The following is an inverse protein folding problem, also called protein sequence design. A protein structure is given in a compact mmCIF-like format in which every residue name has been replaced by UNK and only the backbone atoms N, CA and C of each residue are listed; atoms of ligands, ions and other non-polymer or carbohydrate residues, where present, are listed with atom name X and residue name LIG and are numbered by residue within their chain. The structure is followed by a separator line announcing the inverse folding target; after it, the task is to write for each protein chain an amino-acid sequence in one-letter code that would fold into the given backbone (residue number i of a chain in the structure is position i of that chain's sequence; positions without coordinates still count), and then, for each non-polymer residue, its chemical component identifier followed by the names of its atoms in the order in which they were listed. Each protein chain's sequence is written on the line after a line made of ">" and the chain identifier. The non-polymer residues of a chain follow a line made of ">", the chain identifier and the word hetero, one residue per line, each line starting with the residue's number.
data_IF_656636110769
#
_entry.id   IF_656636110769
#
_cell.length_a   1.000
_cell.length_b   1.000
_cell.length_c   1.000
_cell.angle_alpha   90.00
_cell.angle_beta   90.00
_cell.angle_gamma   90.00
#
_symmetry.space_group_name_H-M   'P 1'
#
loop_
_entity.id
_entity.type
_entity.pdbx_description
1 polymer ?
#
# COMPACT_ATOMS: atom_id res chain seq x y z
N UNK A 1 36.49 -11.66 16.69
CA UNK A 1 36.36 -10.29 16.05
C UNK A 1 36.65 -10.02 14.85
N UNK A 2 37.64 -10.98 14.07
CA UNK A 2 37.77 -10.61 12.18
C UNK A 2 36.31 -11.14 11.91
N UNK A 3 35.80 -12.02 12.37
CA UNK A 3 34.57 -12.48 11.01
C UNK A 3 33.05 -11.64 11.26
N UNK A 4 32.99 -10.76 12.31
CA UNK A 4 31.76 -9.36 12.58
C UNK A 4 32.21 -8.55 12.12
N UNK A 5 33.86 -8.48 11.89
CA UNK A 5 34.43 -7.16 10.78
C UNK A 5 34.43 -7.17 9.64
N UNK A 6 34.64 -8.35 9.06
CA UNK A 6 34.42 -9.12 7.49
C UNK A 6 32.80 -8.94 7.61
N UNK A 7 32.11 -9.37 8.29
CA UNK A 7 30.47 -9.37 7.82
C UNK A 7 29.59 -7.67 7.88
N UNK A 8 31.20 -6.90 8.50
CA UNK A 8 29.81 -5.56 8.49
C UNK A 8 30.46 -4.59 7.04
N UNK A 9 31.87 -5.35 6.28
CA UNK A 9 32.02 -5.12 5.30
C UNK A 9 31.39 -5.16 4.22
N UNK A 10 30.93 -6.70 3.65
CA UNK A 10 29.71 -7.33 2.98
C UNK A 10 28.78 -6.10 2.85
N UNK A 11 28.16 -6.30 4.02
CA UNK A 11 26.92 -5.23 3.92
C UNK A 11 27.11 -3.62 3.55
N UNK A 12 28.81 -2.74 4.12
CA UNK A 12 28.51 -1.91 3.44
C UNK A 12 28.84 -1.87 1.79
N UNK A 13 29.56 -3.12 1.69
CA UNK A 13 29.75 -2.83 0.56
C UNK A 13 28.68 -2.64 -0.66
N UNK A 14 27.62 -3.67 -0.09
CA UNK A 14 26.64 -4.18 -1.44
C UNK A 14 25.83 -2.67 -1.16
N UNK A 15 25.59 -2.39 0.18
CA UNK A 15 24.81 -1.33 0.35
C UNK A 15 25.57 0.33 -0.04
N UNK A 16 26.46 0.30 -0.52
CA UNK A 16 27.00 1.36 -1.43
C UNK A 16 27.08 1.08 -2.44
N UNK A 17 26.84 0.01 -3.31
CA UNK A 17 26.61 -0.80 -4.53
C UNK A 17 24.97 -0.30 -4.81
N UNK A 18 24.22 -0.84 -4.71
CA UNK A 18 22.81 -0.43 -4.43
C UNK A 18 22.61 0.88 -4.70
N UNK A 19 23.21 1.89 -3.35
CA UNK A 19 22.81 3.49 -3.40
C UNK A 19 23.44 3.71 -4.63
N UNK A 20 24.54 3.58 -5.69
CA UNK A 20 24.76 3.75 -6.63
C UNK A 20 24.00 3.30 -8.07
N UNK A 21 23.47 1.92 -8.11
CA UNK A 21 22.38 1.63 -8.77
C UNK A 21 21.10 2.35 -9.17
N UNK A 22 20.77 2.21 -7.51
CA UNK A 22 19.20 2.91 -7.38
C UNK A 22 18.58 4.58 -7.16
N UNK A 23 17.74 4.69 -6.99
CA UNK A 23 17.29 6.20 -7.17
C UNK A 23 16.68 5.98 -5.42
N UNK A 24 16.93 7.20 -4.80
CA UNK A 24 16.76 6.83 -3.46
C UNK A 24 14.40 6.79 -3.56
N UNK A 25 13.93 7.22 -4.32
CA UNK A 25 12.32 6.97 -4.52
C UNK A 25 12.39 5.26 -4.86
N UNK A 26 13.23 4.47 -5.61
CA UNK A 26 12.96 3.13 -5.69
C UNK A 26 13.46 2.20 -4.82
N UNK A 27 14.62 2.60 -4.17
CA UNK A 27 15.16 1.95 -3.15
C UNK A 27 15.69 2.45 -2.03
N UNK A 28 15.63 2.29 -1.00
CA UNK A 28 16.02 2.93 0.43
C UNK A 28 16.22 1.93 1.31
N UNK A 29 17.76 2.52 2.08
CA UNK A 29 18.44 1.28 3.10
C UNK A 29 18.37 2.42 4.47
N UNK A 30 17.63 1.63 5.36
CA UNK A 30 17.69 2.27 6.72
C UNK A 30 18.91 1.49 7.11
N UNK A 31 19.05 2.58 8.63
CA UNK A 31 20.48 2.02 9.25
C UNK A 31 20.21 0.94 9.98
N UNK A 32 19.18 0.26 10.06
CA UNK A 32 19.04 -1.03 10.78
C UNK A 32 19.05 -2.45 9.57
N UNK A 33 19.74 -1.75 8.25
CA UNK A 33 19.95 -2.53 7.22
C UNK A 33 18.73 -3.16 6.71
N UNK A 34 17.82 -2.67 7.01
CA UNK A 34 16.18 -3.08 6.43
C UNK A 34 16.44 -1.87 4.80
N UNK A 35 16.46 -2.91 3.60
CA UNK A 35 16.28 -2.50 2.33
C UNK A 35 15.23 -2.11 1.83
N UNK A 36 14.25 -1.12 1.52
CA UNK A 36 12.95 -1.30 1.15
C UNK A 36 12.88 -0.67 -0.14
N UNK A 37 12.63 -1.42 -1.16
CA UNK A 37 12.53 -1.86 -2.70
C UNK A 37 10.92 -1.33 -2.81
N UNK A 38 10.38 -0.21 -3.87
CA UNK A 38 9.61 -0.20 -4.88
C UNK A 38 9.50 -0.43 -6.24
N UNK A 39 8.58 -1.93 -5.82
CA UNK A 39 8.39 -2.05 -7.46
C UNK A 39 7.49 -1.43 -8.02
N UNK A 40 7.59 -0.58 -9.53
CA UNK A 40 7.12 0.66 -9.74
C UNK A 40 6.77 1.75 -9.18
N UNK A 41 6.17 2.49 -9.64
CA UNK A 41 6.13 3.98 -9.85
C UNK A 41 4.85 3.95 -8.62
N UNK A 42 5.39 4.81 -7.88
CA UNK A 42 4.69 5.47 -6.15
C UNK A 42 3.08 5.88 -7.04
N UNK A 43 1.82 5.14 -6.67
CA UNK A 43 0.74 5.84 -7.16
C UNK A 43 -0.08 5.35 -7.87
N UNK A 44 0.59 4.26 -8.92
CA UNK A 44 0.41 3.24 -10.11
C UNK A 44 -1.03 2.20 -9.27
N UNK A 45 -1.83 1.70 -10.02
CA UNK A 45 -2.67 0.80 -9.52
C UNK A 45 -1.64 -0.90 -9.15
N UNK A 46 -0.62 -0.84 -9.77
CA UNK A 46 -0.03 -1.55 -10.06
C UNK A 46 1.57 -1.66 -9.36
N UNK A 47 1.49 -1.44 -8.24
CA UNK A 47 2.54 -0.83 -7.19
C UNK A 47 3.10 -1.58 -5.83
N UNK A 48 3.72 -2.05 -5.44
CA UNK A 48 3.77 -2.65 -4.68
C UNK A 48 5.18 -2.06 -3.55
N UNK A 49 5.72 -2.46 -1.87
CA UNK A 49 6.93 -2.44 -1.84
C UNK A 49 7.27 -3.91 -1.28
N UNK A 50 8.69 -3.91 -1.40
CA UNK A 50 9.32 -5.61 -0.58
C UNK A 50 10.41 -5.13 0.48
N UNK A 51 9.91 -5.04 1.57
CA UNK A 51 11.31 -5.00 2.66
C UNK A 51 12.17 -6.01 2.87
N UNK A 52 13.34 -6.03 2.95
CA UNK A 52 14.69 -6.79 2.68
C UNK A 52 15.42 -6.41 3.67
N UNK A 53 15.44 -7.31 5.06
CA UNK A 53 16.15 -6.93 6.71
C UNK A 53 17.52 -7.63 6.18
N UNK A 54 18.61 -7.50 6.37
CA UNK A 54 20.04 -8.12 6.53
C UNK A 54 20.58 -8.54 7.82
N UNK A 55 20.44 -9.69 7.95
CA UNK A 55 20.64 -9.87 9.38
C UNK A 55 22.16 -9.56 9.32
N UNK A 56 22.60 -10.18 10.97
CA UNK A 56 24.39 -9.61 11.47
C UNK A 56 24.89 -10.52 10.52
N UNK A 57 24.57 -11.71 10.16
CA UNK A 57 25.25 -12.70 10.09
C UNK A 57 25.42 -13.00 7.80
N UNK A 58 24.49 -11.94 7.63
CA UNK A 58 23.75 -11.68 5.85
C UNK A 58 25.68 -11.76 5.21
N UNK A 59 25.88 -11.98 4.85
CA UNK A 59 25.51 -12.75 3.27
C UNK A 59 25.75 -14.10 3.94
N UNK A 60 26.11 -15.15 4.75
CA UNK A 60 26.21 -16.61 5.10
C UNK A 60 24.87 -16.82 6.14
N UNK A 61 23.89 -15.82 6.34
CA UNK A 61 22.43 -16.30 6.79
C UNK A 61 21.23 -15.37 5.63
N UNK A 62 20.29 -16.24 4.94
CA UNK A 62 19.04 -14.95 4.20
C UNK A 62 18.94 -13.78 4.64
N UNK A 63 18.79 -13.18 4.26
CA UNK A 63 17.66 -11.93 4.95
C UNK A 63 16.23 -12.27 4.48
N UNK A 64 15.64 -11.49 5.78
CA UNK A 64 14.18 -11.90 5.83
C UNK A 64 13.40 -11.18 5.18
N UNK A 65 12.69 -11.42 4.64
CA UNK A 65 11.74 -10.71 3.44
C UNK A 65 10.23 -10.11 4.10
N UNK A 66 9.75 -9.46 4.16
CA UNK A 66 8.39 -8.92 4.53
C UNK A 66 7.68 -8.27 2.88
N UNK A 67 6.20 -8.10 3.44
CA UNK A 67 5.41 -7.72 2.26
C UNK A 67 4.17 -6.95 3.09
N UNK A 68 4.25 -6.56 4.68
CA UNK A 68 3.37 -5.98 5.15
C UNK A 68 3.45 -5.11 5.68
N UNK A 69 3.96 -3.89 4.34
CA UNK A 69 3.86 -2.85 3.89
C UNK A 69 2.21 -2.34 3.46
N UNK A 70 1.98 -0.52 4.20
CA UNK A 70 0.82 -0.65 4.44
C UNK A 70 0.52 -0.67 2.91
N UNK A 71 1.38 0.10 2.03
CA UNK A 71 0.97 0.20 -0.03
C UNK A 71 0.33 -1.07 -0.24
N UNK A 72 0.85 -2.39 0.05
CA UNK A 72 0.55 -3.57 -0.14
C UNK A 72 -0.82 -4.24 0.23
N UNK A 73 -1.31 -3.36 0.87
CA UNK A 73 -2.68 -3.98 1.06
C UNK A 73 -3.63 -4.43 -0.19
N UNK A 74 -3.56 -4.19 -1.09
CA UNK A 74 -4.23 -4.76 -2.42
C UNK A 74 -3.57 -6.28 -2.63
N UNK A 75 -2.51 -6.58 -2.11
CA UNK A 75 -2.22 -7.48 -2.35
C UNK A 75 -2.99 -8.78 -1.78
N UNK A 76 -3.11 -10.03 -2.41
CA UNK A 76 -3.82 -10.88 -1.78
C UNK A 76 -2.89 -12.20 -0.96
N UNK A 77 -3.31 -12.48 -0.14
CA UNK A 77 -2.35 -13.08 0.86
C UNK A 77 -1.27 -14.19 0.16
N UNK A 78 -2.60 -15.04 -0.61
CA UNK A 78 -1.24 -16.08 -1.36
C UNK A 78 -0.72 -15.06 -2.43
N UNK A 79 -0.97 -14.33 -2.82
CA UNK A 79 0.68 -13.54 -3.55
C UNK A 79 1.78 -13.42 -2.56
N UNK A 80 1.49 -12.64 -1.52
CA UNK A 80 2.33 -12.49 -0.82
C UNK A 80 3.23 -13.51 -0.27
N UNK A 81 2.29 -14.41 0.33
CA UNK A 81 2.94 -16.13 0.58
C UNK A 81 3.95 -16.73 -0.97
N UNK A 82 3.62 -16.38 -2.20
CA UNK A 82 4.07 -16.81 -3.28
C UNK A 82 5.26 -16.00 -2.98
N UNK A 83 5.66 -14.88 -3.63
CA UNK A 83 6.35 -14.17 -3.64
C UNK A 83 7.40 -14.18 -2.71
N UNK A 84 6.82 -14.07 -1.21
CA UNK A 84 8.21 -14.56 -0.21
C UNK A 84 8.82 -16.29 0.04
N UNK A 85 7.81 -16.86 -0.60
CA UNK A 85 8.49 -18.42 -0.79
C UNK A 85 9.76 -18.20 -2.08
N UNK A 86 9.26 -17.71 -2.91
CA UNK A 86 10.18 -17.97 -4.16
C UNK A 86 11.60 -16.79 -4.01
N UNK A 87 11.31 -15.76 -3.05
CA UNK A 87 12.17 -14.88 -2.91
C UNK A 87 13.25 -15.82 -1.85
N UNK A 88 12.53 -16.58 -1.25
CA UNK A 88 13.54 -17.29 0.20
C UNK A 88 14.36 -18.54 -0.31
N UNK A 89 13.86 -19.16 -1.49
CA UNK A 89 14.18 -20.23 -1.90
C UNK A 89 15.47 -20.05 -3.13
N UNK A 90 15.56 -18.50 -3.77
CA UNK A 90 16.22 -17.54 -4.27
C UNK A 90 17.59 -17.32 -3.28
N UNK A 91 17.44 -17.03 -2.34
CA UNK A 91 18.12 -17.08 -0.67
C UNK A 91 19.07 -18.19 -0.75
N UNK A 92 18.31 -18.93 -0.48
CA UNK A 92 19.11 -20.54 0.11
C UNK A 92 19.54 -20.90 -0.85
N UNK A 93 19.22 -20.76 -2.53
CA UNK A 93 20.67 -21.24 -2.96
C UNK A 93 21.99 -20.21 -3.30
N UNK A 94 21.42 -18.73 -3.53
CA UNK A 94 22.82 -18.12 -3.26
C UNK A 94 22.94 -17.51 -2.02
N UNK A 95 23.20 -17.96 -0.91
CA UNK A 95 23.69 -17.97 0.20
C UNK A 95 25.32 -17.78 0.23
N UNK A 96 25.89 -16.70 0.78
CA UNK A 96 27.12 -16.87 0.86
C UNK A 96 27.68 -15.50 -0.12
N UNK A 97 26.96 -15.02 -0.70
CA UNK A 97 27.10 -13.67 -1.49
C UNK A 97 26.31 -12.76 -1.72
N UNK A 98 26.74 -11.44 -1.58
CA UNK A 98 25.33 -10.50 -2.28
C UNK A 98 24.30 -10.65 -2.73
N UNK A 99 23.33 -10.86 -2.05
CA UNK A 99 22.02 -11.26 -3.33
C UNK A 99 20.77 -10.14 -3.85
N UNK A 100 21.09 -8.96 -2.89
CA UNK A 100 19.81 -8.09 -2.84
C UNK A 100 19.66 -7.76 -4.31
N UNK A 101 20.64 -7.43 -5.44
CA UNK A 101 20.35 -7.20 -6.57
C UNK A 101 19.58 -7.81 -7.56
N UNK A 102 20.09 -9.75 -6.88
CA UNK A 102 19.03 -10.71 -7.58
C UNK A 102 17.66 -10.61 -6.89
N UNK A 103 17.65 -10.69 -6.08
CA UNK A 103 16.09 -10.46 -5.30
C UNK A 103 15.56 -9.47 -6.11
N UNK A 104 15.99 -8.27 -6.13
CA UNK A 104 14.91 -7.03 -6.65
C UNK A 104 15.25 -7.28 -8.29
N UNK A 105 15.64 -8.16 -8.88
CA UNK A 105 15.59 -8.47 -10.48
C UNK A 105 14.87 -9.41 -10.79
N UNK A 106 14.77 -10.32 -9.71
CA UNK A 106 14.06 -11.69 -9.69
C UNK A 106 12.32 -11.17 -9.67
N UNK A 107 12.37 -9.98 -8.73
CA UNK A 107 10.85 -9.18 -8.58
C UNK A 107 10.57 -8.79 -9.83
N UNK A 108 11.73 -7.81 -10.19
CA UNK A 108 10.95 -7.26 -11.60
C UNK A 108 10.75 -7.72 -12.84
N UNK A 109 11.49 -9.08 -13.25
CA UNK A 109 11.01 -9.84 -14.06
C UNK A 109 9.79 -10.85 -14.18
N UNK A 110 9.20 -10.82 -12.41
CA UNK A 110 7.99 -11.39 -13.13
C UNK A 110 7.01 -10.43 -12.30
N UNK A 111 7.39 -9.28 -12.35
CA UNK A 111 6.48 -8.38 -11.84
C UNK A 111 4.89 -8.12 -12.73
N UNK A 112 5.32 -7.95 -13.99
CA UNK A 112 3.63 -8.47 -14.58
C UNK A 112 2.88 -9.69 -14.79
N UNK A 113 3.82 -10.78 -14.01
CA UNK A 113 2.61 -11.74 -13.54
C UNK A 113 2.48 -11.62 -12.31
N UNK A 114 2.29 -11.14 -11.03
CA UNK A 114 2.02 -11.01 -9.98
C UNK A 114 0.72 -9.69 -10.35
N UNK A 115 1.04 -8.70 -10.88
CA UNK A 115 -0.34 -7.81 -11.46
C UNK A 115 -1.29 -8.23 -11.93
N UNK A 116 -0.76 -9.32 -12.89
CA UNK A 116 -2.41 -9.88 -13.33
C UNK A 116 -2.89 -10.67 -12.50
N UNK A 117 -2.28 -11.22 -11.60
CA UNK A 117 -2.98 -12.15 -10.69
C UNK A 117 -3.65 -11.78 -9.41
N UNK A 118 -3.01 -9.92 -9.49
CA UNK A 118 -3.70 -9.35 -8.18
C UNK A 118 -5.16 -8.43 -9.33
N UNK A 119 -4.78 -8.66 -10.50
CA UNK A 119 -6.15 -7.81 -11.14
C UNK A 119 -7.28 -9.31 -11.45
N UNK A 120 -6.57 -10.49 -11.79
CA UNK A 120 -7.81 -11.43 -11.56
C UNK A 120 -8.76 -11.65 -10.10
N UNK A 121 -7.03 -11.26 -8.84
CA UNK A 121 -8.37 -11.42 -7.76
C UNK A 121 -9.41 -10.48 -7.32
N UNK A 122 -8.75 -9.52 -7.56
CA UNK A 122 -9.91 -8.13 -7.46
C UNK A 122 -11.11 -8.06 -8.29
N UNK A 123 -11.20 -8.85 -9.50
CA UNK A 123 -11.96 -9.16 -10.53
C UNK A 123 -13.03 -10.49 -9.43
N UNK A 124 -12.53 -11.75 -9.33
CA UNK A 124 -13.06 -12.63 -8.54
C UNK A 124 -14.09 -11.90 -7.33
N UNK A 125 -13.13 -10.92 -6.57
CA UNK A 125 -13.95 -10.68 -5.10
C UNK A 125 -14.58 -9.55 -5.66
N UNK A 126 -15.17 -8.98 -6.87
CA UNK A 126 -15.91 -8.21 -7.33
C UNK A 126 -17.76 -8.66 -7.75
N UNK A 127 -17.02 -10.23 -8.00
CA UNK A 127 -18.14 -11.31 -8.60
C UNK A 127 -19.02 -11.56 -7.49
N UNK A 128 -18.05 -12.10 -6.13
CA UNK A 128 -18.67 -12.40 -5.17
C UNK A 128 -19.70 -11.69 -4.68
N UNK A 129 -19.87 -10.32 -4.21
CA UNK A 129 -20.22 -9.38 -4.02
C UNK A 129 -21.58 -9.29 -4.68
N UNK A 130 -21.97 -9.66 -5.94
CA UNK A 130 -22.85 -10.05 -6.83
C UNK A 130 -23.76 -11.19 -6.12
N UNK A 131 -23.64 -11.95 -5.13
CA UNK A 131 -24.20 -12.92 -5.30
C UNK A 131 -24.87 -13.51 -3.61
N UNK A 132 -25.31 -12.09 -3.13
CA UNK A 132 -26.12 -12.18 -2.17
C UNK A 132 -27.47 -13.13 -2.55
N UNK A 133 -28.16 -13.72 -2.25
CA UNK A 133 -29.41 -14.56 -2.86
C UNK A 133 -30.42 -13.21 -2.79
N UNK A 134 -30.84 -13.38 -4.18
CA UNK A 134 -31.80 -12.13 -4.33
C UNK A 134 -32.80 -12.35 -3.47
N UNK A 135 -33.12 -11.49 -2.42
CA UNK A 135 -34.70 -11.02 -1.83
C UNK A 135 -34.83 -10.61 -2.74
N UNK A 136 -36.33 -10.93 -3.23
CA UNK A 136 -37.20 -10.44 -4.32
C UNK A 136 -37.11 -8.66 -3.74
N UNK A 137 -36.68 -7.90 -4.67
CA UNK A 137 -37.12 -6.47 -4.62
C UNK A 137 -38.54 -6.61 -4.62
N UNK A 138 -39.69 -6.45 -3.66
CA UNK A 138 -40.76 -5.49 -4.11
C UNK A 138 -40.64 -4.85 -5.29
N UNK A 139 -41.43 -4.41 -6.36
CA UNK A 139 -41.63 -4.14 -7.34
C UNK A 139 -41.30 -2.19 -7.02
N UNK A 140 -39.89 -1.61 -7.34
CA UNK A 140 -40.04 -0.46 -7.30
C UNK A 140 -40.92 0.58 -7.67
N UNK A 141 -42.04 1.00 -6.98
CA UNK A 141 -42.46 1.85 -7.13
C UNK A 141 -42.20 2.95 -7.89
N UNK A 142 -43.49 3.24 -8.65
CA UNK A 142 -43.36 4.90 -9.65
C UNK A 142 -42.31 5.61 -9.10
N UNK A 143 -41.14 5.25 -10.63
CA UNK A 143 -39.78 6.26 -10.17
C UNK A 143 -40.53 7.93 -9.66
N UNK A 144 -40.17 8.27 -8.11
CA UNK A 144 -39.96 9.74 -7.91
C UNK A 144 -39.65 10.91 -8.55
N UNK A 145 -40.79 12.01 -8.67
CA UNK A 145 -40.13 13.02 -9.43
C UNK A 145 -39.59 13.94 -8.71
N UNK A 146 -38.79 15.05 -9.47
CA UNK A 146 -37.29 15.98 -8.74
C UNK A 146 -38.14 16.45 -7.31
N UNK A 147 -39.50 16.90 -7.51
CA UNK A 147 -40.38 17.56 -6.30
C UNK A 147 -40.34 16.83 -5.36
N UNK A 148 -40.90 15.36 -5.63
CA UNK A 148 -41.26 13.82 -4.15
C UNK A 148 -40.17 14.07 -4.07
N UNK A 149 -38.37 13.27 -4.41
CA UNK A 149 -37.66 13.27 -3.80
C UNK A 149 -36.96 14.51 -2.84
N UNK A 150 -37.03 16.33 -3.28
CA UNK A 150 -36.82 16.73 -2.49
C UNK A 150 -37.66 17.06 -1.56
N UNK A 151 -38.57 16.84 -1.10
CA UNK A 151 -39.27 17.13 0.12
C UNK A 151 -39.04 15.73 0.86
N UNK A 152 -38.15 14.07 0.76
CA UNK A 152 -38.12 13.16 1.18
C UNK A 152 -36.81 13.24 1.99
N UNK A 153 -35.96 14.58 1.14
CA UNK A 153 -34.53 15.06 1.86
C UNK A 153 -34.79 15.90 2.86
N UNK A 154 -35.70 16.89 3.09
CA UNK A 154 -35.82 17.57 3.90
C UNK A 154 -37.23 17.14 4.87
N UNK A 155 -37.44 15.81 5.24
CA UNK A 155 -38.04 15.23 6.26
C UNK A 155 -37.36 15.24 7.65
N UNK A 156 -38.16 16.20 8.46
CA UNK A 156 -37.14 16.25 10.07
C UNK A 156 -37.26 14.78 10.54
N UNK A 157 -36.08 14.33 11.65
CA UNK A 157 -35.93 13.30 12.13
C UNK A 157 -37.85 13.72 13.30
N UNK A 158 -37.52 12.32 14.15
CA UNK A 158 -38.10 12.19 15.19
C UNK A 158 -37.96 13.08 16.52
N UNK A 159 -37.05 14.13 16.63
CA UNK A 159 -36.75 14.92 16.93
C UNK A 159 -37.00 16.49 17.07
N UNK A 160 -37.66 16.00 15.50
CA UNK A 160 -37.62 17.57 14.56
C UNK A 160 -36.67 18.21 14.07
N UNK A 161 -35.54 17.24 14.03
CA UNK A 161 -33.90 17.98 13.58
C UNK A 161 -34.18 17.64 12.00
N UNK A 162 -33.14 18.72 11.38
CA UNK A 162 -32.98 18.04 10.02
C UNK A 162 -31.11 16.82 9.97
N UNK A 163 -31.67 16.43 9.02
CA UNK A 163 -29.98 15.07 9.37
C UNK A 163 -28.66 16.06 9.42
N UNK A 164 -28.10 15.23 10.11
CA UNK A 164 -26.61 15.71 10.27
C UNK A 164 -25.85 15.78 9.26
N UNK A 165 -25.10 16.70 8.70
CA UNK A 165 -24.58 17.11 7.65
C UNK A 165 -26.04 17.99 6.66
N UNK A 166 -26.88 18.26 6.79
CA UNK A 166 -27.96 18.66 5.99
C UNK A 166 -27.46 20.01 5.91
N UNK A 167 -26.34 20.89 6.95
CA UNK A 167 -25.70 22.51 6.78
C UNK A 167 -24.14 22.18 6.88
N UNK A 168 -23.87 21.68 5.74
CA UNK A 168 -22.07 20.96 5.21
C UNK A 168 -21.88 22.72 5.47
N UNK A 169 -21.03 23.10 6.66
CA UNK A 169 -19.89 24.39 6.21
C UNK A 169 -19.25 24.46 5.73
N UNK A 170 -18.70 25.08 4.54
CA UNK A 170 -17.67 25.23 3.65
C UNK A 170 -16.29 25.90 4.51
N UNK A 171 -15.72 24.56 5.16
CA UNK A 171 -14.56 24.86 6.40
C UNK A 171 -13.46 26.40 5.72
N UNK A 172 -13.28 25.73 4.53
CA UNK A 172 -11.97 26.85 3.86
C UNK A 172 -13.06 28.40 3.26
N UNK A 173 -14.31 28.36 3.31
CA UNK A 173 -14.84 29.77 2.73
C UNK A 173 -15.07 30.39 4.27
N UNK A 174 -15.63 29.30 5.49
CA UNK A 174 -15.46 30.12 6.43
C UNK A 174 -13.96 30.62 7.03
N UNK A 175 -13.11 29.85 7.50
CA UNK A 175 -11.80 30.25 7.35
C UNK A 175 -11.37 31.56 6.85
N UNK A 176 -11.78 31.80 5.61
CA UNK A 176 -11.37 32.82 4.60
C UNK A 176 -12.31 33.94 5.48
N UNK A 177 -13.27 34.18 6.13
CA UNK A 177 -14.45 35.17 6.76
C UNK A 177 -13.84 35.39 7.76
N UNK A 178 -13.16 34.46 8.82
CA UNK A 178 -12.49 34.56 10.02
C UNK A 178 -11.64 35.05 10.27
N UNK A 179 -10.42 35.20 9.20
CA UNK A 179 -9.07 35.31 9.08
C UNK A 179 -8.40 36.90 9.41
N UNK A 180 -9.40 37.78 9.61
CA UNK A 180 -8.86 39.00 9.89
C UNK A 180 -9.89 39.59 10.73
N UNK A 181 -9.60 39.38 12.30
CA UNK A 181 -9.61 40.09 13.63
C UNK A 181 -8.35 40.30 14.16
N UNK A 182 -8.04 41.96 13.37
CA UNK A 182 -6.75 42.19 14.11
C UNK A 182 -7.42 43.00 15.49
N UNK A 183 -6.91 42.26 16.70
CA UNK A 183 -6.79 42.37 17.72
C UNK A 183 -5.95 43.86 18.10
N UNK A 184 -6.95 44.69 17.54
CA UNK A 184 -6.54 46.48 18.08
C UNK A 184 -6.11 46.13 19.98
N UNK A 185 -4.86 46.04 19.79
CA UNK A 185 -4.65 46.44 21.78
C UNK A 185 -4.02 47.67 21.49
N UNK A 186 -4.31 48.73 22.22
CA UNK A 186 -3.42 50.28 22.54
C UNK A 186 -3.83 51.24 21.70
#
# INVERSE_FOLDING_TARGET
>A
MLFSRLLVFFRKEERTVLESIYTPEELSISPDYTVTFHLNDPGSSDSFVVNITWPKSYPFEIPSVDLDAFCNRHLPQTLKEKIINELNDLAKVNTGEPLTFTLIEHLRENAASYFEEIKLARSVASAQRNSEPTKERSAKGPALTKSQKRRQVNRLDASGNLPRGWNWVDVVKHLRQTGSQEVDNL
#
